data_IF_772289991018
#
_entry.id   IF_772289991018
#
_cell.length_a   1.000
_cell.length_b   1.000
_cell.length_c   1.000
_cell.angle_alpha   90.00
_cell.angle_beta   90.00
_cell.angle_gamma   90.00
#
_symmetry.space_group_name_H-M   'P 1'
#
loop_
_entity.id
_entity.type
_entity.pdbx_description
1 polymer ?
#
# COMPACT_ATOMS: atom_id res chain seq x y z
N UNK A 1 -5.14 15.07 4.72
CA UNK A 1 -5.40 13.99 4.69
C UNK A 1 -4.55 12.94 5.01
N UNK A 2 -4.95 11.97 4.89
CA UNK A 2 -3.72 10.71 5.30
C UNK A 2 -4.56 9.51 4.27
N UNK A 3 -3.56 9.18 3.19
CA UNK A 3 -3.66 8.12 2.17
C UNK A 3 -3.14 6.60 2.24
N UNK A 4 -3.70 5.54 2.31
CA UNK A 4 -3.34 4.35 2.30
C UNK A 4 -3.91 3.60 1.16
N UNK A 5 -2.54 3.29 0.62
CA UNK A 5 -2.44 2.10 -0.62
C UNK A 5 -1.66 0.72 -0.29
N UNK A 6 -1.98 -0.31 -1.02
CA UNK A 6 -1.60 -1.70 -1.02
C UNK A 6 0.11 -1.34 -1.56
N UNK A 7 0.19 -2.83 -1.22
CA UNK A 7 1.61 -2.92 -1.43
C UNK A 7 1.44 -3.38 -2.74
N UNK A 8 2.69 -3.94 -3.52
CA UNK A 8 2.88 -4.97 -4.82
C UNK A 8 3.90 -6.10 -4.34
N UNK A 9 3.07 -7.08 -5.55
CA UNK A 9 4.25 -8.28 -5.15
C UNK A 9 5.78 -8.12 -5.83
N UNK A 10 5.54 -7.47 -7.17
CA UNK A 10 7.01 -7.33 -7.81
C UNK A 10 7.30 -6.43 -7.23
N UNK A 11 8.55 -6.57 -7.34
CA UNK A 11 9.95 -5.55 -6.41
C UNK A 11 10.39 -5.27 -7.65
N UNK A 12 11.24 -4.01 -7.08
CA UNK A 12 12.08 -3.26 -8.33
C UNK A 12 13.45 -2.73 -7.88
N UNK A 13 14.27 -3.33 -7.47
CA UNK A 13 15.87 -3.04 -7.01
C UNK A 13 16.95 -2.78 -8.13
N UNK A 14 16.57 -2.97 -9.08
CA UNK A 14 17.66 -2.87 -10.51
C UNK A 14 17.58 -1.28 -10.69
N UNK A 15 16.12 -0.88 -11.04
CA UNK A 15 16.37 0.52 -11.32
C UNK A 15 16.98 1.57 -10.53
N UNK A 16 18.16 1.93 -10.40
CA UNK A 16 18.10 3.09 -9.51
C UNK A 16 16.89 4.18 -8.71
N UNK A 17 17.00 4.52 -7.90
CA UNK A 17 15.96 5.46 -6.94
C UNK A 17 16.05 7.02 -7.91
N UNK A 18 15.25 7.75 -7.75
CA UNK A 18 14.48 8.88 -8.40
C UNK A 18 15.15 10.12 -7.43
N UNK A 19 15.11 9.80 -5.99
CA UNK A 19 15.83 10.26 -4.81
C UNK A 19 16.58 9.53 -3.85
N UNK A 20 18.15 10.27 -3.60
CA UNK A 20 18.64 9.28 -2.29
C UNK A 20 18.29 9.41 -1.40
N UNK A 21 17.37 10.43 -0.87
CA UNK A 21 16.39 10.20 0.39
C UNK A 21 15.99 9.42 0.62
N UNK A 22 16.17 9.05 2.23
CA UNK A 22 14.93 7.68 3.02
C UNK A 22 15.14 8.09 4.22
N UNK A 23 14.14 7.38 4.48
CA UNK A 23 14.29 6.99 6.26
C UNK A 23 13.90 5.57 6.42
N UNK A 24 13.67 5.30 8.16
CA UNK A 24 13.42 3.68 8.31
C UNK A 24 12.62 3.65 8.74
N UNK A 25 12.07 2.05 8.05
CA UNK A 25 10.83 1.74 9.09
C UNK A 25 10.82 1.97 10.17
N UNK A 26 9.64 2.32 10.91
CA UNK A 26 9.57 2.89 12.23
C UNK A 26 8.83 1.49 12.81
N UNK A 27 8.88 0.02 12.92
CA UNK A 27 8.33 -0.88 13.53
C UNK A 27 8.96 -1.90 12.85
N UNK A 28 10.50 -2.07 12.84
CA UNK A 28 11.30 -3.38 12.23
C UNK A 28 11.09 -5.26 13.41
N UNK A 29 10.56 -4.07 14.52
CA UNK A 29 11.06 -5.17 15.40
C UNK A 29 9.86 -6.41 15.69
N UNK A 30 8.87 -6.01 15.00
CA UNK A 30 7.30 -6.77 14.32
C UNK A 30 7.84 -7.51 13.35
N UNK A 31 8.35 -7.14 12.06
CA UNK A 31 9.03 -7.53 11.19
C UNK A 31 10.36 -8.48 11.08
N UNK A 32 10.91 -8.38 12.14
CA UNK A 32 12.00 -9.45 12.81
C UNK A 32 11.12 -10.59 13.47
N UNK A 33 10.30 -10.82 14.08
CA UNK A 33 9.49 -11.46 14.76
C UNK A 33 9.24 -12.65 13.73
N UNK A 34 7.98 -11.94 12.44
CA UNK A 34 7.83 -12.72 11.26
C UNK A 34 8.99 -13.41 10.53
N UNK A 35 10.00 -12.75 10.10
CA UNK A 35 11.11 -13.00 9.56
C UNK A 35 11.73 -14.32 10.46
N UNK A 36 11.77 -14.41 11.50
CA UNK A 36 12.06 -15.32 12.44
C UNK A 36 11.94 -16.84 12.18
N UNK A 37 10.53 -16.33 11.86
CA UNK A 37 9.42 -17.73 11.39
C UNK A 37 9.59 -18.03 10.38
N UNK A 38 9.43 -17.33 9.20
CA UNK A 38 9.57 -17.40 7.91
C UNK A 38 10.92 -18.45 7.63
N UNK A 39 12.21 -17.54 8.36
CA UNK A 39 13.55 -18.68 7.74
C UNK A 39 13.21 -20.01 7.92
N UNK A 40 12.55 -20.22 8.85
CA UNK A 40 12.37 -21.68 9.99
C UNK A 40 11.52 -22.72 8.87
N UNK A 41 11.19 -22.53 7.94
CA UNK A 41 9.74 -22.78 6.75
C UNK A 41 10.92 -23.06 5.74
N UNK A 42 11.05 -24.42 5.24
CA UNK A 42 11.63 -24.83 4.00
C UNK A 42 10.62 -24.32 2.79
N UNK A 43 11.68 -24.60 1.46
CA UNK A 43 11.18 -23.76 0.10
C UNK A 43 9.33 -24.20 -0.12
N UNK A 44 9.14 -25.84 0.61
CA UNK A 44 8.11 -26.23 -0.19
C UNK A 44 6.85 -25.94 1.11
N UNK A 45 7.26 -25.76 2.12
CA UNK A 45 6.33 -25.17 3.21
C UNK A 45 6.04 -23.58 2.60
N UNK A 46 6.90 -22.60 2.15
CA UNK A 46 6.67 -21.39 1.73
C UNK A 46 5.72 -21.68 0.34
N UNK A 47 5.90 -22.66 -0.58
CA UNK A 47 4.94 -22.62 -1.25
C UNK A 47 3.62 -22.70 -1.67
N UNK A 48 3.50 -24.01 -0.30
CA UNK A 48 2.18 -24.22 0.31
C UNK A 48 1.51 -22.81 0.84
N UNK A 49 1.73 -22.51 1.71
CA UNK A 49 1.71 -21.06 2.66
C UNK A 49 1.34 -20.41 1.90
N UNK A 50 2.32 -19.64 0.94
CA UNK A 50 1.94 -18.21 0.07
C UNK A 50 1.31 -18.75 -1.49
N UNK A 51 0.91 -20.09 -1.82
CA UNK A 51 0.47 -20.69 -3.19
C UNK A 51 1.60 -19.98 -4.16
N UNK A 52 2.71 -20.57 -4.02
CA UNK A 52 3.52 -19.98 -4.90
C UNK A 52 4.41 -20.94 -5.81
N UNK A 53 4.78 -20.73 -6.91
CA UNK A 53 5.68 -21.76 -7.85
C UNK A 53 7.64 -21.70 -6.92
N UNK A 54 7.58 -23.43 -7.13
CA UNK A 54 8.96 -23.46 -6.44
C UNK A 54 9.66 -22.63 -6.71
N UNK A 55 10.10 -21.68 -7.75
CA UNK A 55 11.40 -20.78 -8.01
C UNK A 55 10.90 -19.75 -7.08
N UNK A 56 9.85 -19.16 -6.99
CA UNK A 56 9.43 -18.03 -6.10
C UNK A 56 9.67 -18.44 -4.75
N UNK A 57 9.03 -19.56 -4.31
CA UNK A 57 9.15 -20.08 -3.05
C UNK A 57 10.62 -20.09 -2.51
N UNK A 58 11.79 -20.90 -3.46
CA UNK A 58 13.04 -20.83 -3.08
C UNK A 58 13.66 -19.41 -2.94
N UNK A 59 13.05 -18.08 -4.07
CA UNK A 59 13.28 -17.07 -4.18
C UNK A 59 12.72 -16.56 -2.96
N UNK A 60 12.13 -16.49 -2.47
CA UNK A 60 11.63 -16.15 -1.32
C UNK A 60 12.17 -16.86 0.40
N UNK A 61 12.49 -18.13 0.27
CA UNK A 61 13.38 -18.79 1.25
C UNK A 61 14.58 -17.67 1.47
N UNK A 62 15.51 -17.73 0.17
CA UNK A 62 16.67 -16.84 0.34
C UNK A 62 16.56 -15.65 1.03
N UNK A 63 15.52 -14.83 0.17
CA UNK A 63 15.05 -13.37 1.17
C UNK A 63 14.57 -13.32 2.40
N UNK A 64 14.49 -14.23 3.15
CA UNK A 64 13.87 -14.64 4.34
C UNK A 64 15.28 -14.81 5.00
N UNK A 65 16.34 -15.58 4.44
CA UNK A 65 17.55 -15.98 5.14
C UNK A 65 18.11 -14.79 4.94
N UNK A 66 18.41 -13.95 4.37
CA UNK A 66 19.07 -13.19 4.11
C UNK A 66 18.53 -11.61 4.47
N UNK A 67 17.59 -11.72 5.17
CA UNK A 67 17.07 -9.78 5.57
C UNK A 67 17.66 -10.21 6.96
N UNK A 68 17.72 -9.02 6.71
CA UNK A 68 18.43 -8.25 8.53
C UNK A 68 17.97 -6.73 8.73
N UNK A 69 17.87 -6.23 9.75
CA UNK A 69 17.12 -4.92 10.45
C UNK A 69 18.19 -3.79 10.32
N UNK A 70 19.22 -3.88 9.57
CA UNK A 70 19.91 -2.78 9.36
C UNK A 70 20.08 -2.76 7.55
N UNK A 71 19.05 -1.57 7.62
CA UNK A 71 18.88 -1.24 6.40
C UNK A 71 19.93 -0.53 6.16
N UNK A 72 20.42 -0.23 4.68
CA UNK A 72 21.01 0.53 3.67
C UNK A 72 20.37 0.55 2.79
N UNK A 73 21.09 1.64 1.84
CA UNK A 73 20.80 1.92 0.50
C UNK A 73 21.34 0.74 -0.52
N UNK A 74 22.51 0.48 -0.22
CA UNK A 74 22.94 -1.21 -0.53
C UNK A 74 22.39 -2.51 -0.46
N UNK A 75 21.47 -2.44 0.00
CA UNK A 75 20.58 -3.88 0.56
C UNK A 75 19.27 -3.33 0.57
N UNK A 76 18.81 -1.62 0.53
CA UNK A 76 17.30 -1.52 0.79
C UNK A 76 17.30 -0.72 -0.53
N UNK A 77 16.20 -0.20 -0.73
CA UNK A 77 15.13 0.72 -1.29
C UNK A 77 13.98 1.16 -0.91
N UNK A 78 13.26 2.59 -1.23
CA UNK A 78 12.27 3.39 -0.80
C UNK A 78 11.12 2.65 -1.18
N UNK A 79 10.13 2.43 -0.30
CA UNK A 79 9.55 1.08 -0.44
C UNK A 79 8.17 2.05 -1.48
N UNK A 80 8.11 3.20 -2.16
CA UNK A 80 7.70 3.91 -2.56
C UNK A 80 8.33 3.60 -4.27
N UNK A 81 9.15 3.13 -4.35
CA UNK A 81 10.52 3.16 -5.58
C UNK A 81 10.59 2.07 -5.74
N UNK A 82 10.60 1.04 -4.72
CA UNK A 82 10.29 -0.63 -4.83
C UNK A 82 9.52 -1.45 -5.24
N UNK A 83 7.75 -0.97 -4.80
CA UNK A 83 6.99 -1.45 -5.10
C UNK A 83 6.85 -1.08 -6.63
N UNK A 84 5.93 -2.15 -7.26
CA UNK A 84 5.82 -2.23 -8.82
C UNK A 84 4.66 -3.22 -9.28
N UNK A 85 3.97 -2.29 -10.18
CA UNK A 85 2.51 -3.06 -10.48
C UNK A 85 1.02 -2.25 -10.69
N UNK A 86 0.11 -2.22 -10.74
CA UNK A 86 -0.62 -1.64 -11.34
C UNK A 86 -1.29 -0.42 -10.47
N UNK A 87 -1.16 -0.41 -9.18
CA UNK A 87 -1.53 0.80 -8.22
C UNK A 87 -0.14 1.53 -8.67
N UNK A 88 1.51 1.13 -8.35
CA UNK A 88 2.59 2.16 -8.70
C UNK A 88 2.81 2.60 -10.05
N UNK A 89 2.20 2.06 -10.93
CA UNK A 89 2.33 2.76 -11.85
C UNK A 89 1.18 3.66 -11.99
N UNK A 90 0.32 3.53 -11.45
CA UNK A 90 -0.45 4.92 -11.41
C UNK A 90 -0.12 5.72 -11.16
N UNK A 91 0.51 5.40 -9.95
CA UNK A 91 1.36 6.87 -8.71
C UNK A 91 2.34 7.40 -9.69
N UNK A 92 3.03 6.65 -10.50
CA UNK A 92 4.37 7.17 -11.03
C UNK A 92 5.10 8.05 -10.32
N UNK A 93 5.44 7.29 -9.09
CA UNK A 93 6.44 8.10 -8.23
C UNK A 93 8.02 8.04 -8.85
N UNK A 94 8.35 7.71 -9.78
CA UNK A 94 9.41 8.04 -10.86
C UNK A 94 9.42 9.73 -11.72
N UNK A 95 8.35 9.88 -11.59
CA UNK A 95 8.06 11.42 -12.13
C UNK A 95 7.87 12.24 -10.74
N UNK A 96 8.03 12.31 -9.92
CA UNK A 96 8.21 13.11 -8.31
C UNK A 96 8.86 14.10 -8.36
N UNK A 97 8.90 15.38 -7.84
CA UNK A 97 9.64 16.26 -8.13
C UNK A 97 10.37 16.12 -5.78
N UNK A 98 11.00 16.68 -5.58
CA UNK A 98 11.29 16.23 -3.99
C UNK A 98 10.56 16.66 -3.50
N UNK A 99 9.72 17.90 -3.63
CA UNK A 99 8.66 18.50 -2.84
C UNK A 99 7.44 17.25 -2.78
N UNK A 100 7.67 16.68 -4.02
CA UNK A 100 6.37 15.37 -3.69
C UNK A 100 6.70 14.57 -2.97
N UNK A 101 7.71 14.00 -3.00
CA UNK A 101 8.12 13.19 -1.99
C UNK A 101 7.89 13.85 -0.69
N UNK A 102 8.08 14.66 -0.34
CA UNK A 102 7.65 15.28 0.93
C UNK A 102 6.19 15.23 1.38
N UNK A 103 5.80 15.54 0.41
CA UNK A 103 4.07 15.52 0.51
C UNK A 103 3.73 14.02 0.64
N UNK A 104 3.85 13.58 -0.04
CA UNK A 104 4.23 11.84 -0.37
C UNK A 104 4.40 11.34 1.18
N UNK A 105 5.57 11.43 1.99
CA UNK A 105 6.01 11.37 2.86
C UNK A 105 5.31 11.55 4.17
N UNK A 106 4.82 12.77 4.42
CA UNK A 106 3.36 13.12 5.19
C UNK A 106 2.39 12.32 4.98
N UNK A 107 1.98 12.43 4.12
CA UNK A 107 0.32 11.97 3.37
C UNK A 107 0.28 10.87 2.93
N UNK A 108 1.48 9.87 2.70
CA UNK A 108 0.93 8.53 2.12
C UNK A 108 1.61 7.39 2.93
N UNK A 109 0.56 6.60 3.03
CA UNK A 109 1.50 4.79 3.76
C UNK A 109 1.01 3.69 3.22
N UNK A 110 2.10 3.24 3.17
CA UNK A 110 1.71 1.50 2.21
C UNK A 110 1.33 0.86 3.37
N UNK A 111 0.35 -0.45 3.05
CA UNK A 111 0.12 -1.14 3.84
C UNK A 111 1.19 -2.22 4.11
N UNK A 112 1.40 -3.25 4.45
CA UNK A 112 2.42 -4.58 4.47
C UNK A 112 2.32 -5.52 5.53
N UNK A 113 2.10 -6.92 4.49
CA UNK A 113 2.02 -8.27 5.43
C UNK A 113 3.19 -8.19 6.44
N UNK A 114 4.29 -7.75 6.45
CA UNK A 114 5.52 -7.77 6.82
C UNK A 114 5.78 -6.68 7.78
N UNK A 115 5.86 -5.83 7.06
CA UNK A 115 6.33 -4.10 7.65
C UNK A 115 5.21 -3.64 8.94
N UNK A 116 3.64 -3.97 8.18
CA UNK A 116 2.68 -3.52 9.05
C UNK A 116 2.27 -1.95 8.36
N UNK A 117 3.06 -1.35 8.47
CA UNK A 117 3.02 0.24 7.85
C UNK A 117 4.12 0.50 7.66
N UNK A 118 4.29 1.24 5.67
CA UNK A 118 5.13 1.73 5.63
C UNK A 118 4.83 3.42 5.32
N UNK A 119 6.39 4.40 5.07
CA UNK A 119 6.01 5.64 4.47
C UNK A 119 7.15 4.81 3.49
N UNK A 120 6.56 6.39 2.37
CA UNK A 120 6.89 6.68 1.16
C UNK A 120 8.85 6.39 0.49
N UNK A 121 9.69 7.16 2.00
CA UNK A 121 10.92 7.18 1.60
C UNK A 121 11.74 5.61 2.93
N UNK A 122 10.77 4.87 3.32
CA UNK A 122 11.12 4.14 4.62
C UNK A 122 11.83 2.82 3.16
N UNK A 123 13.11 3.00 3.94
CA UNK A 123 14.06 1.15 3.48
C UNK A 123 13.14 0.66 3.77
N UNK A 124 12.72 -0.40 2.17
CA UNK A 124 12.76 -1.66 2.62
C UNK A 124 13.88 -2.99 2.05
N UNK A 125 13.61 -4.14 2.41
CA UNK A 125 14.42 -5.17 1.99
C UNK A 125 13.05 -6.33 1.15
N UNK A 126 13.94 -6.80 -0.47
CA UNK A 126 13.01 -7.29 -0.68
C UNK A 126 12.09 -9.05 0.08
N UNK A 127 10.58 -8.95 0.02
CA UNK A 127 10.28 -10.24 0.92
C UNK A 127 8.52 -10.00 -0.07
N UNK A 128 8.26 -11.74 0.16
CA UNK A 128 6.33 -11.54 -0.28
C UNK A 128 6.05 -12.30 0.66
N UNK A 129 5.00 -11.59 1.69
CA UNK A 129 4.26 -11.49 2.73
C UNK A 129 3.02 -11.07 2.49
N UNK A 130 1.55 -11.38 1.94
CA UNK A 130 0.43 -10.48 1.95
C UNK A 130 -0.47 -10.70 2.74
N UNK A 131 -1.01 -9.69 3.36
CA UNK A 131 -1.99 -9.03 4.46
C UNK A 131 -2.55 -10.70 4.39
N UNK A 132 -3.29 -11.12 3.53
CA UNK A 132 -3.92 -12.27 3.63
C UNK A 132 -3.31 -13.78 3.92
N UNK A 133 -1.95 -13.77 4.04
CA UNK A 133 -1.71 -14.92 3.95
C UNK A 133 -1.53 -15.96 5.78
N UNK A 134 -2.32 -16.98 5.96
CA UNK A 134 -2.85 -17.54 7.24
C UNK A 134 -1.33 -18.14 7.83
N UNK A 135 -0.53 -17.10 8.31
CA UNK A 135 0.95 -17.71 8.92
C UNK A 135 0.74 -17.60 10.72
N UNK A 136 0.07 -18.96 10.67
CA UNK A 136 0.12 -18.85 12.17
C UNK A 136 1.03 -18.62 13.25
N UNK A 137 0.94 -17.76 14.29
CA UNK A 137 2.03 -16.64 15.14
C UNK A 137 1.75 -16.88 16.54
N UNK A 138 2.66 -15.94 17.27
CA UNK A 138 2.52 -15.96 18.65
C UNK A 138 1.60 -15.35 19.02
N UNK A 139 0.54 -14.53 18.40
CA UNK A 139 -0.17 -13.49 18.69
C UNK A 139 -1.70 -14.00 17.91
N UNK A 140 -1.48 -14.80 17.51
CA UNK A 140 -3.07 -15.61 16.66
C UNK A 140 -2.56 -16.01 15.40
N UNK A 141 -3.69 -16.73 14.56
CA UNK A 141 -4.17 -17.58 13.50
C UNK A 141 -3.32 -16.85 12.19
N UNK A 142 -2.80 -15.73 11.73
CA UNK A 142 -3.15 -15.19 11.09
C UNK A 142 -2.15 -13.78 11.40
N UNK A 143 -1.88 -13.43 10.16
CA UNK A 143 -1.74 -11.89 10.32
C UNK A 143 -2.34 -10.46 10.47
N UNK A 144 -3.31 -10.78 10.55
CA UNK A 144 -4.55 -9.76 11.10
C UNK A 144 -4.42 -9.84 12.49
N UNK A 145 -4.23 -11.01 12.74
CA UNK A 145 -4.31 -11.31 14.60
C UNK A 145 -2.90 -10.85 14.90
N UNK A 146 -1.89 -11.30 14.20
CA UNK A 146 -0.41 -10.34 14.69
C UNK A 146 -0.24 -8.93 14.39
N UNK A 147 -1.15 -8.12 13.70
CA UNK A 147 -0.81 -7.13 13.79
C UNK A 147 -2.26 -6.24 14.89
N UNK A 148 -3.02 -7.20 15.19
CA UNK A 148 -4.14 -6.16 15.98
C UNK A 148 -4.38 -4.93 15.31
N UNK A 149 -4.49 -4.01 16.59
CA UNK A 149 -4.93 -2.81 16.56
C UNK A 149 -4.03 -1.59 16.34
N UNK A 150 -2.42 -2.55 16.18
CA UNK A 150 -1.22 -1.69 16.01
C UNK A 150 -0.70 -0.75 14.78
N UNK A 151 -1.44 -0.90 13.43
CA UNK A 151 -1.69 -0.82 12.28
C UNK A 151 -2.46 0.42 12.56
N UNK A 152 -3.55 0.44 12.87
CA UNK A 152 -4.49 1.65 13.23
C UNK A 152 -3.67 2.48 14.45
N UNK A 153 -3.48 2.20 15.51
CA UNK A 153 -2.43 2.88 16.62
C UNK A 153 -1.61 3.80 15.76
N UNK A 154 -0.59 3.49 14.44
CA UNK A 154 0.09 4.07 14.36
C UNK A 154 -0.20 4.98 12.83
N UNK A 155 -1.59 4.34 12.67
CA UNK A 155 -2.03 5.71 11.35
C UNK A 155 -2.59 6.71 12.41
N UNK A 156 -3.36 6.88 13.75
CA UNK A 156 -3.78 7.62 14.39
C UNK A 156 -2.86 8.56 14.94
N UNK A 157 -1.68 7.77 15.20
CA UNK A 157 -0.46 9.10 15.51
C UNK A 157 -0.43 9.86 14.21
N UNK A 158 -0.15 9.19 12.89
CA UNK A 158 0.44 9.97 12.01
C UNK A 158 -0.85 10.99 11.12
N UNK A 159 -2.56 10.84 11.24
CA UNK A 159 -2.92 11.58 11.51
C UNK A 159 -3.01 12.31 12.49
N UNK A 160 -2.22 12.36 14.01
CA UNK A 160 -2.28 13.84 14.81
C UNK A 160 -1.44 14.17 14.01
N UNK A 161 -0.18 13.93 13.95
CA UNK A 161 1.62 15.00 13.33
C UNK A 161 0.40 15.67 12.57
N UNK A 162 -0.17 15.42 11.57
CA UNK A 162 -0.17 16.52 10.39
C UNK A 162 -2.25 16.94 10.98
N UNK A 163 -2.36 17.14 11.60
CA UNK A 163 -3.23 18.01 12.42
C UNK A 163 -4.92 17.87 11.90
N UNK A 164 -5.26 16.45 10.75
CA UNK A 164 -6.33 16.23 10.57
C UNK A 164 -7.11 14.59 11.52
N UNK A 165 -7.81 14.17 11.06
CA UNK A 165 -8.81 13.69 10.75
C UNK A 165 -9.38 12.39 9.92
N UNK A 166 -8.58 12.94 9.00
CA UNK A 166 -9.49 12.28 7.56
C UNK A 166 -8.39 11.25 7.33
N UNK A 167 -8.81 10.06 6.70
CA UNK A 167 -8.31 8.73 5.97
C UNK A 167 -9.20 8.45 4.81
N UNK A 168 -8.07 8.83 3.63
CA UNK A 168 -8.69 8.34 2.08
C UNK A 168 -7.54 6.58 1.66
N UNK A 169 -9.19 5.82 1.94
CA UNK A 169 -8.79 4.47 1.44
C UNK A 169 -8.83 4.36 0.39
N UNK A 170 -6.99 4.07 -0.38
CA UNK A 170 -7.03 3.01 -1.79
C UNK A 170 -6.45 2.30 -1.75
N UNK A 171 -6.27 1.54 -0.98
CA UNK A 171 -5.83 0.01 -0.49
C UNK A 171 -7.20 -1.39 -0.67
N UNK A 172 -6.45 -2.16 -1.34
CA UNK A 172 -7.54 -3.13 -1.47
C UNK A 172 -8.30 -3.32 -0.52
N UNK A 173 -9.69 -4.28 -0.12
CA UNK A 173 -10.06 -4.99 1.35
C UNK A 173 -9.28 -5.95 1.69
N UNK A 174 -8.43 -6.76 1.17
CA UNK A 174 -7.21 -7.27 1.40
C UNK A 174 -6.46 -6.83 3.00
N UNK A 175 -5.94 -5.88 2.44
CA UNK A 175 -4.97 -4.94 2.98
C UNK A 175 -5.67 -4.16 4.19
N UNK A 176 -6.44 -3.36 3.91
CA UNK A 176 -7.56 -2.76 4.76
C UNK A 176 -8.03 -3.31 5.81
N UNK A 177 -8.47 -4.48 5.94
CA UNK A 177 -8.63 -5.13 7.15
C UNK A 177 -8.14 -5.83 8.30
N UNK A 178 -6.39 -5.41 7.73
CA UNK A 178 -5.45 -5.01 8.96
C UNK A 178 -5.85 -3.96 10.03
N UNK A 179 -6.75 -2.74 8.94
CA UNK A 179 -6.83 -1.56 9.78
C UNK A 179 -7.56 -1.79 10.27
N UNK A 180 -7.93 -1.90 12.07
CA UNK A 180 -9.37 -1.72 12.78
C UNK A 180 -10.30 -0.39 12.67
N UNK A 181 -10.92 -0.06 12.03
CA UNK A 181 -11.81 1.02 12.14
C UNK A 181 -12.26 1.08 13.45
N UNK A 182 -13.16 0.47 14.29
CA UNK A 182 -12.83 0.37 15.47
C UNK A 182 -12.02 1.42 16.64
N UNK A 183 -10.70 1.42 16.08
CA UNK A 183 -9.45 1.41 16.81
C UNK A 183 -8.55 2.75 16.40
N UNK A 184 -9.61 3.73 15.27
CA UNK A 184 -9.00 4.39 13.81
C UNK A 184 -10.06 5.68 14.60
N UNK A 185 -9.05 6.47 14.67
CA UNK A 185 -9.63 7.88 14.99
C UNK A 185 -9.89 8.94 13.90
N UNK A 186 -10.20 8.58 12.81
CA UNK A 186 -10.60 9.47 11.53
C UNK A 186 -11.96 9.20 11.10
N UNK A 187 -12.62 10.00 9.98
CA UNK A 187 -13.47 9.76 9.05
C UNK A 187 -12.51 9.11 7.66
N UNK A 188 -13.52 7.86 7.23
CA UNK A 188 -12.48 7.04 6.26
C UNK A 188 -13.12 7.29 5.35
N UNK A 189 -12.73 7.95 3.66
CA UNK A 189 -13.28 7.65 2.97
C UNK A 189 -12.71 6.55 1.80
N UNK A 190 -13.83 5.89 1.16
CA UNK A 190 -13.42 4.83 0.81
C UNK A 190 -13.80 5.19 -0.89
N UNK A 191 -13.36 5.17 -1.84
CA UNK A 191 -13.17 5.32 -3.20
C UNK A 191 -13.29 3.66 -4.04
N UNK A 192 -14.00 4.06 -5.04
CA UNK A 192 -14.71 3.54 -6.07
C UNK A 192 -14.95 3.65 -7.71
N UNK A 193 -13.53 2.69 -8.29
CA UNK A 193 -12.87 3.15 -9.49
C UNK A 193 -14.36 2.21 -10.71
N UNK A 194 -14.94 2.32 -11.19
CA UNK A 194 -15.78 1.39 -12.22
C UNK A 194 -15.75 1.48 -13.66
N UNK A 195 -15.50 0.79 -14.56
CA UNK A 195 -15.16 1.20 -15.96
C UNK A 195 -16.55 0.41 -16.18
N UNK A 196 -17.49 1.12 -17.67
CA UNK A 196 -18.03 0.38 -18.54
C UNK A 196 -17.75 -0.84 -19.31
N UNK A 197 -18.40 -1.70 -19.12
CA UNK A 197 -18.16 -3.59 -19.75
C UNK A 197 -19.89 -3.83 -19.75
N UNK A 198 -20.13 -4.19 -21.15
CA UNK A 198 -21.50 -4.41 -20.93
C UNK A 198 -22.21 -4.00 -20.96
N UNK A 199 -22.58 -2.93 -21.09
CA UNK A 199 -23.63 -1.94 -20.68
C UNK A 199 -23.71 -1.27 -19.24
N UNK A 200 -22.85 -2.16 -18.00
CA UNK A 200 -22.46 -1.91 -16.73
C UNK A 200 -21.71 -1.36 -16.38
N UNK A 201 -21.50 -0.35 -15.30
CA UNK A 201 -20.48 0.05 -14.38
C UNK A 201 -20.09 -1.08 -13.65
N UNK A 202 -18.69 -1.71 -14.12
CA UNK A 202 -18.44 -2.48 -12.96
C UNK A 202 -16.63 -2.66 -12.55
N UNK A 203 -16.32 -2.96 -11.17
CA UNK A 203 -15.01 -2.52 -10.47
C UNK A 203 -14.52 -3.83 -11.45
N UNK A 204 -13.13 -3.28 -12.70
CA UNK A 204 -12.57 -4.29 -13.12
C UNK A 204 -10.72 -3.77 -12.53
N UNK A 205 -10.91 -5.49 -12.16
CA UNK A 205 -9.60 -5.31 -10.39
C UNK A 205 -8.43 -4.01 -11.40
N UNK A 206 -7.57 -4.63 -12.90
CA UNK A 206 -6.61 -3.90 -13.10
C UNK A 206 -6.63 -2.25 -13.00
N UNK A 207 -7.43 -1.99 -14.28
CA UNK A 207 -7.78 -0.78 -14.03
C UNK A 207 -8.46 -0.14 -12.47
N UNK A 208 -9.07 -0.92 -11.40
CA UNK A 208 -9.36 0.07 -10.36
C UNK A 208 -8.11 -0.12 -9.72
N UNK A 209 -7.10 -0.60 -9.93
CA UNK A 209 -6.18 -0.94 -8.97
C UNK A 209 -4.72 0.70 -9.45
N UNK A 210 -4.93 0.62 -10.86
CA UNK A 210 -4.52 1.57 -11.71
C UNK A 210 -4.97 3.13 -11.59
N UNK A 211 -6.16 3.19 -11.16
CA UNK A 211 -7.02 4.18 -10.49
C UNK A 211 -6.80 4.65 -9.29
N UNK A 212 -6.59 3.66 -8.30
CA UNK A 212 -5.90 4.28 -6.89
C UNK A 212 -4.44 4.95 -7.10
N UNK A 213 -3.82 4.12 -7.75
CA UNK A 213 -2.55 4.76 -8.04
C UNK A 213 -2.95 6.33 -8.61
N UNK A 214 -3.43 6.72 -9.52
CA UNK A 214 -3.85 7.87 -10.23
C UNK A 214 -4.73 9.13 -9.22
N UNK A 215 -5.33 8.41 -8.29
CA UNK A 215 -5.67 9.39 -7.43
C UNK A 215 -5.07 10.15 -6.40
N UNK A 216 -4.04 8.79 -5.83
CA UNK A 216 -2.97 8.76 -4.95
C UNK A 216 -1.86 9.92 -5.81
N UNK A 217 -1.51 9.64 -6.15
CA UNK A 217 -0.90 10.89 -7.56
C UNK A 217 -1.66 12.04 -7.68
N UNK A 218 -2.92 12.21 -8.18
CA UNK A 218 -3.68 13.20 -7.85
C UNK A 218 -3.54 14.25 -6.66
N UNK A 219 -4.12 13.67 -5.64
CA UNK A 219 -3.81 14.16 -4.26
C UNK A 219 -2.26 14.66 -4.16
N UNK A 220 -1.31 13.68 -3.93
CA UNK A 220 -0.05 14.08 -4.07
C UNK A 220 0.55 15.95 -4.82
N UNK A 221 0.43 15.08 -6.13
CA UNK A 221 0.35 16.56 -6.97
C UNK A 221 -0.31 17.78 -7.15
N UNK A 222 -1.21 17.88 -6.78
CA UNK A 222 -2.38 18.68 -6.41
C UNK A 222 -2.13 19.18 -4.96
N UNK A 223 -1.73 18.36 -4.01
CA UNK A 223 -1.37 19.21 -2.53
C UNK A 223 -2.87 19.23 -1.96
N UNK A 224 -3.47 18.29 -2.43
CA UNK A 224 -5.01 18.16 -1.89
C UNK A 224 -5.20 17.57 -0.15
N UNK A 225 -5.64 18.69 0.60
CA UNK A 225 -5.65 18.12 2.27
C UNK A 225 -7.33 18.09 2.18
N UNK A 226 -8.21 18.46 1.51
CA UNK A 226 -9.83 18.72 1.43
C UNK A 226 -10.26 17.81 0.61
N UNK A 227 -10.77 16.53 1.41
CA UNK A 227 -11.26 15.80 0.74
C UNK A 227 -12.65 15.82 -0.42
N UNK A 228 -12.92 17.47 -0.53
CA UNK A 228 -14.21 17.50 -1.64
C UNK A 228 -13.22 17.88 -2.73
N UNK A 229 -12.06 18.38 -2.59
CA UNK A 229 -11.79 18.35 -4.23
C UNK A 229 -10.96 17.06 -4.70
N UNK A 230 -11.59 15.76 -3.97
CA UNK A 230 -11.58 14.40 -5.15
C UNK A 230 -12.17 14.50 -5.88
N UNK A 231 -13.57 15.60 -5.82
CA UNK A 231 -14.45 14.98 -6.92
C UNK A 231 -14.07 15.46 -8.02
N UNK A 232 -13.28 16.56 -7.76
CA UNK A 232 -12.57 16.64 -9.08
C UNK A 232 -11.61 16.05 -10.26
N UNK A 233 -11.43 14.70 -9.76
CA UNK A 233 -10.60 13.68 -10.41
C UNK A 233 -10.80 13.10 -11.35
N UNK A 234 -10.50 13.31 -12.73
CA UNK A 234 -11.03 13.23 -13.71
C UNK A 234 -9.31 12.84 -14.67
N UNK A 235 -8.93 11.80 -13.91
CA UNK A 235 -7.10 10.74 -14.54
C UNK A 235 -7.91 10.34 -15.34
N UNK A 236 -7.12 10.29 -16.44
CA UNK A 236 -7.61 9.30 -17.57
C UNK A 236 -9.29 8.71 -18.05
N UNK A 237 -9.86 9.93 -17.58
CA UNK A 237 -10.93 9.75 -18.40
C UNK A 237 -12.23 9.36 -17.31
N UNK A 238 -11.75 8.92 -16.10
CA UNK A 238 -12.39 8.93 -14.64
C UNK A 238 -13.77 10.10 -14.42
N UNK A 239 -14.33 10.25 -13.89
CA UNK A 239 -15.34 11.30 -13.86
C UNK A 239 -16.39 10.84 -12.25
N UNK A 240 -16.43 11.52 -11.29
CA UNK A 240 -17.35 11.35 -9.97
C UNK A 240 -18.42 11.44 -10.64
N UNK A 241 -19.33 10.33 -9.93
CA UNK A 241 -20.63 10.51 -10.22
C UNK A 241 -21.47 10.05 -8.90
N UNK A 242 -21.91 11.68 -8.71
CA UNK A 242 -22.61 11.98 -7.45
C UNK A 242 -23.96 11.25 -6.96
N UNK A 243 -24.40 10.47 -7.80
CA UNK A 243 -25.66 9.62 -7.94
C UNK A 243 -25.46 8.18 -7.36
N UNK A 244 -24.22 7.84 -7.23
CA UNK A 244 -23.83 6.68 -6.85
C UNK A 244 -23.14 6.89 -5.40
N UNK A 245 -22.55 7.83 -5.31
CA UNK A 245 -21.41 8.77 -4.00
C UNK A 245 -22.19 8.87 -2.71
N UNK A 246 -21.55 8.55 -1.76
CA UNK A 246 -21.86 9.53 -0.04
C UNK A 246 -21.19 9.74 0.20
N UNK A 247 -21.41 10.83 1.36
CA UNK A 247 -20.80 11.00 2.23
C UNK A 247 -19.08 10.72 2.23
N UNK A 248 -18.55 9.73 2.59
CA UNK A 248 -17.91 8.57 2.70
C UNK A 248 -17.14 7.39 1.42
N UNK A 249 -17.92 7.70 1.03
CA UNK A 249 -17.98 6.88 -0.57
C UNK A 249 -18.38 7.38 -1.62
N UNK A 250 -16.49 7.58 -2.46
CA UNK A 250 -16.50 8.38 -3.74
C UNK A 250 -16.34 7.30 -4.68
N UNK A 251 -17.29 7.60 -5.82
CA UNK A 251 -17.39 6.54 -7.33
C UNK A 251 -16.91 7.31 -8.35
N UNK A 252 -16.34 6.74 -8.78
CA UNK A 252 -15.63 7.25 -10.25
C UNK A 252 -16.13 6.39 -11.30
N UNK A 253 -16.66 6.53 -12.55
CA UNK A 253 -17.43 6.37 -13.46
C UNK A 253 -16.37 6.50 -14.63
N UNK A 254 -16.12 5.06 -15.61
CA UNK A 254 -15.11 5.44 -16.85
C UNK A 254 -15.57 4.49 -17.97
N UNK A 255 -16.10 5.43 -19.08
CA UNK A 255 -16.82 4.81 -20.29
C UNK A 255 -15.71 4.04 -21.45
N UNK A 256 -14.34 4.40 -21.04
CA UNK A 256 -13.68 3.93 -21.72
C UNK A 256 -12.30 4.02 -21.82
N UNK A 257 -11.70 2.96 -21.62
CA UNK A 257 -10.33 2.75 -20.89
C UNK A 257 -9.62 4.00 -21.82
N UNK A 258 -8.45 4.45 -21.25
CA UNK A 258 -7.44 5.31 -22.36
C UNK A 258 -6.42 4.06 -21.85
N UNK A 259 -5.60 4.00 -22.60
CA UNK A 259 -4.17 3.43 -22.25
C UNK A 259 -2.83 4.31 -21.39
#
# INVERSE_FOLDING_TARGET
MLLVISPAKTLDYETPPVTPRHTQPQHLDHAQELIQQLRTLAPNEIAELMHLSDKLAGLNAARYGSWHPEFTPANAKQALLAFKGDVYTGLDAESFAEADFDFAQRHLRMLSGLYGLLRPLDLMQPYRLEMGTKLANARGKDLYAFWGERISGWLNAALAEQGDDILLNLASTEYFSSVKRKALNARIIDTEFKDLKNGQYKIISFYAKKARGLMARYVIKERLTDPQGLKDFDYQGYRYNAEASSADKLVFLRDTPQD
#
